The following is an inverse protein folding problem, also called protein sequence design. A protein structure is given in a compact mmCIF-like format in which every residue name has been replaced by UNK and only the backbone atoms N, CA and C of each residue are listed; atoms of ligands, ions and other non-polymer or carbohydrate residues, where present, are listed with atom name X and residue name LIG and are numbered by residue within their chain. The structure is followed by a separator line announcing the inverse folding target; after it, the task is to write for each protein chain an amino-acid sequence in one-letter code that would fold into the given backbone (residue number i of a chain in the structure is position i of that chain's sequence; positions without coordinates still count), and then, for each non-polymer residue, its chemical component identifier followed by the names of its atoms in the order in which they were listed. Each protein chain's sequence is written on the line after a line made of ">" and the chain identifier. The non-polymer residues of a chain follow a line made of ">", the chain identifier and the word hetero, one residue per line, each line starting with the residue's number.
data_IF_205195906718
#
_entry.id   IF_205195906718
#
_cell.length_a   1.000
_cell.length_b   1.000
_cell.length_c   1.000
_cell.angle_alpha   90.00
_cell.angle_beta   90.00
_cell.angle_gamma   90.00
#
_symmetry.space_group_name_H-M   'P 1'
#
loop_
_entity.id
_entity.type
_entity.pdbx_description
1 polymer ?
#
# COMPACT_ATOMS: atom_id res chain seq x y z
N UNK A 1 11.44 30.49 25.08
CA UNK A 1 9.92 30.24 26.12
C UNK A 1 9.83 28.71 26.21
N UNK A 2 10.36 27.94 26.60
CA UNK A 2 10.25 26.88 27.40
C UNK A 2 8.74 26.08 27.06
N UNK A 3 8.23 25.64 26.28
CA UNK A 3 7.29 24.47 26.20
C UNK A 3 7.08 23.29 26.73
N UNK A 4 7.17 22.91 28.34
CA UNK A 4 7.00 21.82 28.93
C UNK A 4 6.36 21.50 28.44
N UNK A 5 6.33 19.42 27.96
CA UNK A 5 5.71 18.37 27.91
C UNK A 5 4.93 17.56 28.96
N UNK A 6 3.57 18.22 29.06
CA UNK A 6 2.89 17.82 29.76
C UNK A 6 2.24 16.18 29.74
N UNK A 7 2.91 15.37 30.77
CA UNK A 7 1.85 14.31 30.20
C UNK A 7 0.25 13.98 30.70
N UNK A 8 -0.38 13.21 30.20
CA UNK A 8 -1.98 13.23 30.58
C UNK A 8 -2.33 11.57 30.65
N UNK A 9 -2.32 10.93 31.34
CA UNK A 9 -3.15 9.77 32.11
C UNK A 9 -4.81 9.48 31.69
N UNK A 10 -5.06 8.38 30.92
CA UNK A 10 -6.08 7.90 31.16
C UNK A 10 -7.73 8.35 31.10
N UNK A 11 -8.37 7.05 30.33
CA UNK A 11 -9.56 6.87 30.18
C UNK A 11 -10.56 7.27 28.81
N UNK A 12 -11.08 6.85 28.12
CA UNK A 12 -12.54 6.90 27.61
C UNK A 12 -12.81 6.91 26.74
N UNK A 13 -13.51 5.44 25.99
CA UNK A 13 -14.21 5.42 24.85
C UNK A 13 -15.21 6.34 24.09
N UNK A 14 -14.44 7.18 22.66
CA UNK A 14 -15.90 7.56 22.16
C UNK A 14 -15.20 7.38 20.43
N UNK A 15 -16.05 6.86 19.20
CA UNK A 15 -15.10 7.00 17.98
C UNK A 15 -15.80 8.48 17.62
N UNK A 16 -14.79 9.30 17.74
CA UNK A 16 -15.08 10.53 16.81
C UNK A 16 -14.38 10.79 15.23
N UNK A 17 -15.24 10.47 14.33
CA UNK A 17 -14.20 10.67 13.06
C UNK A 17 -14.20 12.00 13.04
N UNK A 18 -12.62 12.06 11.91
CA UNK A 18 -11.75 13.22 12.23
C UNK A 18 -12.45 14.38 11.79
N UNK A 19 -12.88 15.39 11.97
CA UNK A 19 -13.08 17.05 11.83
C UNK A 19 -12.29 16.97 10.97
N UNK A 20 -12.57 17.45 9.24
CA UNK A 20 -11.54 18.24 8.30
C UNK A 20 -11.59 19.51 8.27
N UNK A 21 -10.92 20.02 9.51
CA UNK A 21 -10.05 21.09 9.93
C UNK A 21 -9.27 21.26 8.58
N UNK A 22 -9.02 22.69 7.97
CA UNK A 22 -8.12 23.34 7.32
C UNK A 22 -7.18 24.08 8.15
N UNK A 23 -6.96 24.31 9.44
CA UNK A 23 -6.31 24.74 10.31
C UNK A 23 -5.19 23.88 10.05
N UNK A 24 -3.93 24.34 9.90
CA UNK A 24 -2.55 24.28 10.40
C UNK A 24 -2.07 23.54 11.51
N UNK A 25 -2.26 22.00 11.83
CA UNK A 25 -2.46 21.44 12.64
C UNK A 25 -0.81 21.66 13.79
N UNK A 26 0.06 22.36 13.39
CA UNK A 26 1.05 23.19 14.04
C UNK A 26 1.45 24.48 13.69
N UNK A 27 0.73 25.60 14.17
CA UNK A 27 1.11 26.83 13.67
C UNK A 27 2.03 27.53 14.03
N UNK A 28 2.76 26.48 15.32
CA UNK A 28 4.34 27.36 15.70
C UNK A 28 5.42 26.72 14.93
N UNK A 29 5.36 25.51 14.41
CA UNK A 29 6.20 24.70 13.39
C UNK A 29 6.79 25.58 11.84
N UNK A 30 7.25 26.61 11.63
CA UNK A 30 7.70 26.88 10.47
C UNK A 30 8.22 26.06 9.89
N UNK A 31 9.27 25.07 10.19
CA UNK A 31 10.09 24.46 9.17
C UNK A 31 9.44 22.90 9.96
N UNK A 32 10.30 21.90 8.77
CA UNK A 32 11.15 22.65 7.49
C UNK A 32 10.00 23.26 6.19
N UNK A 33 10.55 24.33 6.01
CA UNK A 33 9.92 25.01 4.53
C UNK A 33 9.70 24.19 3.25
N UNK A 34 8.73 24.49 2.60
CA UNK A 34 8.10 23.52 1.62
C UNK A 34 9.45 23.55 0.18
N UNK A 35 10.45 24.25 0.47
CA UNK A 35 11.72 24.53 -0.16
C UNK A 35 13.12 23.44 0.13
N UNK A 36 13.11 23.23 1.82
CA UNK A 36 13.83 22.94 2.47
C UNK A 36 13.14 21.20 1.75
N UNK A 37 12.04 21.01 2.25
CA UNK A 37 11.91 19.70 1.71
C UNK A 37 11.96 19.13 0.55
N UNK A 38 11.95 20.02 -0.62
CA UNK A 38 12.03 19.61 -1.80
C UNK A 38 13.41 19.29 -2.37
N UNK A 39 14.72 20.57 -1.12
CA UNK A 39 16.02 19.87 -1.42
C UNK A 39 16.47 19.10 -0.77
N UNK A 40 15.21 18.79 0.43
CA UNK A 40 15.86 17.14 1.33
C UNK A 40 15.35 15.75 0.00
N UNK A 41 14.68 16.29 -0.71
CA UNK A 41 13.75 15.12 -1.44
C UNK A 41 14.99 14.95 -2.69
N UNK A 42 15.32 15.68 -3.00
CA UNK A 42 15.88 15.43 -4.52
C UNK A 42 18.13 15.51 -4.26
N UNK A 43 18.19 15.51 -2.97
CA UNK A 43 19.26 14.84 -2.59
C UNK A 43 19.16 13.38 -2.60
N UNK A 44 18.53 13.22 -1.72
CA UNK A 44 17.80 11.85 -1.65
C UNK A 44 17.39 11.05 -2.97
N UNK A 45 16.92 11.82 -3.83
CA UNK A 45 16.41 10.86 -4.84
C UNK A 45 17.99 10.90 -5.76
N UNK A 46 18.95 11.94 -5.89
CA UNK A 46 20.09 11.69 -6.62
C UNK A 46 20.94 10.92 -5.71
N UNK A 47 21.05 10.78 -4.43
CA UNK A 47 21.87 9.42 -3.84
C UNK A 47 21.27 8.61 -3.87
N UNK A 48 20.02 8.02 -3.76
CA UNK A 48 19.67 6.34 -3.94
C UNK A 48 18.95 6.32 -5.71
N UNK A 49 18.80 7.08 -6.31
CA UNK A 49 18.14 6.79 -7.83
C UNK A 49 16.76 6.29 -7.05
N UNK A 50 15.93 6.84 -8.38
CA UNK A 50 14.62 6.40 -8.59
C UNK A 50 14.29 4.73 -8.38
N UNK A 51 14.06 4.63 -7.36
CA UNK A 51 13.85 2.87 -7.53
C UNK A 51 13.11 2.06 -8.97
N UNK A 52 13.70 1.28 -9.68
CA UNK A 52 13.18 0.71 -10.87
C UNK A 52 11.86 -0.01 -10.60
N UNK A 53 11.72 -0.71 -9.91
CA UNK A 53 10.41 -1.63 -9.64
C UNK A 53 9.11 -0.43 -9.68
N UNK A 54 9.24 0.99 -9.71
CA UNK A 54 8.11 1.76 -9.66
C UNK A 54 8.32 2.56 -11.21
N UNK A 55 9.13 2.44 -11.87
CA UNK A 55 9.38 2.94 -13.74
C UNK A 55 7.92 2.35 -14.18
N UNK A 56 7.54 1.33 -14.19
CA UNK A 56 5.91 0.97 -14.72
C UNK A 56 4.85 1.93 -14.29
N UNK A 57 4.91 2.23 -12.89
CA UNK A 57 3.54 2.95 -12.42
C UNK A 57 4.17 4.73 -13.08
N UNK A 58 5.27 5.20 -13.12
CA UNK A 58 5.60 6.20 -13.41
C UNK A 58 5.23 6.79 -15.06
N UNK A 59 5.44 5.62 -15.79
CA UNK A 59 5.61 6.16 -16.59
C UNK A 59 3.63 6.03 -17.25
N UNK A 60 3.05 4.83 -16.44
CA UNK A 60 1.23 4.55 -16.35
C UNK A 60 0.67 6.34 -16.54
N UNK A 61 1.58 6.91 -15.42
CA UNK A 61 1.08 8.06 -15.06
C UNK A 61 0.93 9.18 -15.81
N UNK A 62 2.28 9.48 -16.26
CA UNK A 62 2.52 9.93 -17.46
C UNK A 62 2.06 10.04 -18.61
N UNK A 63 1.63 8.93 -19.03
CA UNK A 63 0.46 8.34 -19.98
C UNK A 63 -0.72 8.49 -20.03
N UNK A 64 -1.02 8.99 -18.50
CA UNK A 64 -2.62 9.35 -18.16
C UNK A 64 -2.61 10.44 -18.29
N UNK A 65 -1.86 11.03 -17.86
CA UNK A 65 -1.38 12.65 -17.50
C UNK A 65 -1.52 13.64 -18.72
N UNK A 66 -0.90 12.74 -20.17
CA UNK A 66 -1.14 13.18 -21.74
C UNK A 66 -1.49 13.09 -22.25
N UNK A 67 -3.22 13.33 -22.62
CA UNK A 67 -3.75 12.93 -23.89
C UNK A 67 -3.83 13.88 -24.92
N UNK A 68 -2.48 15.23 -24.25
CA UNK A 68 -2.61 15.92 -25.81
C UNK A 68 -0.81 16.41 -25.37
N UNK A 69 0.13 15.91 -26.29
CA UNK A 69 1.42 16.86 -27.01
C UNK A 69 1.73 15.08 -27.37
N UNK A 70 1.48 15.40 -28.84
CA UNK A 70 2.61 15.38 -29.88
C UNK A 70 3.67 16.11 -29.94
N UNK A 71 4.72 15.55 -28.98
CA UNK A 71 6.13 16.13 -29.54
C UNK A 71 7.01 15.00 -29.06
N UNK A 72 7.93 14.48 -29.83
CA UNK A 72 8.51 13.24 -29.46
C UNK A 72 9.82 13.67 -28.89
N UNK A 73 10.43 13.80 -27.43
CA UNK A 73 11.90 13.24 -27.08
C UNK A 73 12.10 11.88 -26.05
N UNK A 74 12.53 11.17 -27.40
CA UNK A 74 13.11 9.46 -27.05
C UNK A 74 14.11 9.54 -25.81
N UNK A 75 13.35 9.10 -24.84
CA UNK A 75 14.06 8.69 -23.83
C UNK A 75 14.48 6.93 -23.30
N UNK A 76 15.76 5.94 -23.37
CA UNK A 76 15.62 5.21 -24.25
C UNK A 76 15.43 3.91 -24.05
N UNK A 77 15.03 2.70 -25.10
CA UNK A 77 14.13 1.45 -24.65
C UNK A 77 15.16 0.91 -23.90
N UNK A 78 14.82 0.74 -22.56
CA UNK A 78 15.19 -1.02 -21.86
C UNK A 78 14.26 -1.43 -22.43
N UNK A 79 15.05 -2.70 -22.88
CA UNK A 79 15.09 -3.82 -23.78
C UNK A 79 14.33 -4.47 -23.30
N UNK A 80 12.89 -5.24 -24.34
CA UNK A 80 11.84 -6.01 -24.13
C UNK A 80 12.33 -7.24 -23.22
N UNK A 81 12.36 -7.20 -22.03
CA UNK A 81 11.92 -8.42 -21.40
C UNK A 81 10.53 -9.83 -21.07
N UNK A 82 10.75 -10.28 -22.08
CA UNK A 82 9.99 -11.14 -22.73
C UNK A 82 9.93 -12.18 -21.85
N UNK A 83 9.00 -11.56 -20.20
CA UNK A 83 8.68 -12.68 -19.21
C UNK A 83 7.52 -12.64 -18.94
N UNK A 84 6.83 -13.99 -18.75
CA UNK A 84 5.19 -13.80 -18.12
C UNK A 84 5.19 -13.28 -16.64
N UNK A 85 5.13 -11.82 -17.41
CA UNK A 85 4.84 -10.81 -15.77
C UNK A 85 3.27 -10.32 -16.09
N UNK A 86 2.46 -11.41 -15.41
CA UNK A 86 1.41 -11.38 -14.88
C UNK A 86 0.97 -10.43 -14.10
N UNK A 87 0.13 -9.20 -14.65
CA UNK A 87 0.19 -7.89 -14.77
C UNK A 87 -0.02 -8.18 -12.93
N UNK A 88 0.57 -7.15 -11.91
CA UNK A 88 0.08 -7.75 -10.28
C UNK A 88 -1.61 -6.68 -10.03
N UNK A 89 -2.09 -7.44 -9.61
CA UNK A 89 -3.77 -6.84 -9.31
C UNK A 89 -3.24 -6.08 -8.21
N UNK A 90 -4.26 -5.24 -8.10
CA UNK A 90 -4.25 -3.86 -6.83
C UNK A 90 -4.37 -5.05 -5.55
N UNK A 91 -5.47 -5.85 -5.47
CA UNK A 91 -5.26 -7.26 -4.50
C UNK A 91 -3.98 -7.60 -3.82
N UNK A 92 -3.38 -7.79 -5.19
CA UNK A 92 -1.82 -8.60 -4.43
C UNK A 92 -0.86 -7.93 -4.22
N UNK A 93 -1.11 -6.14 -4.90
CA UNK A 93 -0.56 -5.40 -4.32
C UNK A 93 -0.60 -5.20 -2.36
N UNK A 94 -2.02 -5.29 -2.27
CA UNK A 94 -2.40 -5.03 -0.82
C UNK A 94 -2.11 -6.57 0.20
N UNK A 95 -2.01 -7.45 -0.36
CA UNK A 95 -1.68 -8.48 0.21
C UNK A 95 0.02 -8.58 0.60
N UNK A 96 0.83 -8.07 -0.24
CA UNK A 96 2.28 -7.84 0.00
C UNK A 96 2.63 -6.82 0.65
N UNK A 97 1.92 -5.96 0.80
CA UNK A 97 2.11 -5.18 2.02
C UNK A 97 1.63 -5.70 3.38
N UNK A 98 0.53 -5.90 3.25
CA UNK A 98 0.22 -6.65 4.96
C UNK A 98 1.45 -7.75 4.81
N UNK A 99 1.68 -8.57 3.88
CA UNK A 99 2.82 -9.69 4.36
C UNK A 99 4.28 -9.18 4.73
N UNK A 100 4.30 -8.06 4.21
CA UNK A 100 5.64 -7.24 4.51
C UNK A 100 5.89 -6.97 5.62
N UNK A 101 4.84 -6.32 6.75
CA UNK A 101 4.72 -6.53 7.86
C UNK A 101 5.54 -6.84 9.01
N UNK A 102 6.52 -5.87 10.08
CA UNK A 102 7.20 -6.48 10.41
C UNK A 102 8.16 -7.76 10.47
N UNK A 103 8.51 -8.22 9.31
CA UNK A 103 9.72 -8.88 8.86
C UNK A 103 10.10 -7.97 7.34
N UNK A 104 11.19 -8.97 7.16
CA UNK A 104 12.56 -8.60 5.81
C UNK A 104 11.88 -8.72 4.89
N UNK A 105 12.59 -7.90 3.46
CA UNK A 105 11.67 -8.24 2.23
C UNK A 105 11.76 -9.53 1.60
N UNK A 106 12.61 -10.28 1.98
CA UNK A 106 13.14 -11.50 1.20
C UNK A 106 11.70 -12.49 1.88
N UNK A 107 11.98 -12.04 2.83
CA UNK A 107 10.65 -13.34 4.04
C UNK A 107 9.21 -12.74 3.42
N UNK A 108 8.85 -11.73 2.99
CA UNK A 108 7.80 -10.89 2.31
C UNK A 108 7.61 -11.63 1.15
N UNK A 109 8.71 -11.65 0.23
CA UNK A 109 8.61 -12.26 -1.10
C UNK A 109 8.43 -13.48 -0.91
N UNK A 110 8.99 -14.61 -0.32
CA UNK A 110 8.79 -16.07 -0.04
C UNK A 110 7.76 -16.14 0.18
N UNK A 111 7.04 -15.50 1.51
CA UNK A 111 5.56 -15.84 1.92
C UNK A 111 4.76 -15.40 0.63
N UNK A 112 4.84 -14.79 -0.35
CA UNK A 112 3.47 -14.08 -1.14
C UNK A 112 4.27 -14.92 -2.53
N UNK A 113 4.99 -15.50 -2.58
CA UNK A 113 5.42 -16.44 -3.99
C UNK A 113 4.87 -18.38 -3.06
N UNK A 114 4.87 -18.53 -2.20
CA UNK A 114 4.65 -19.52 -1.35
C UNK A 114 2.94 -19.33 -1.29
N UNK A 115 2.53 -18.58 -0.76
CA UNK A 115 1.20 -18.41 -1.02
C UNK A 115 0.14 -18.40 -2.22
N UNK A 116 0.70 -17.76 -3.81
CA UNK A 116 0.99 -17.92 -4.74
C UNK A 116 1.00 -19.91 -5.65
N UNK A 117 1.97 -20.22 -4.65
CA UNK A 117 1.97 -21.52 -5.74
C UNK A 117 1.25 -22.21 -4.53
N UNK A 118 0.74 -22.46 -3.58
CA UNK A 118 -0.15 -22.82 -2.79
C UNK A 118 -1.61 -22.97 -3.43
N UNK A 119 -1.78 -21.75 -3.72
CA UNK A 119 -3.37 -20.69 -3.76
C UNK A 119 -3.33 -19.92 -5.13
N UNK A 120 -3.07 -20.61 -6.51
CA UNK A 120 -3.10 -19.75 -7.82
C UNK A 120 -4.36 -18.46 -7.32
N UNK A 121 -5.49 -18.91 -7.10
CA UNK A 121 -6.59 -17.88 -7.18
C UNK A 121 -6.94 -17.73 -5.89
N UNK A 122 -7.87 -16.28 -5.46
CA UNK A 122 -7.69 -15.42 -4.74
C UNK A 122 -9.21 -16.18 -3.85
N UNK A 123 -9.78 -16.89 -4.57
CA UNK A 123 -11.11 -17.81 -4.28
C UNK A 123 -10.52 -19.13 -3.59
N UNK A 124 -9.24 -19.55 -3.84
CA UNK A 124 -8.71 -20.24 -3.36
C UNK A 124 -8.16 -20.19 -1.79
N UNK A 125 -7.87 -19.12 -2.16
CA UNK A 125 -7.47 -18.20 -0.81
C UNK A 125 -8.85 -18.11 0.51
N UNK A 126 -9.92 -17.58 -0.60
CA UNK A 126 -10.52 -17.14 0.26
C UNK A 126 -11.76 -18.83 1.22
N UNK A 127 -11.31 -19.59 0.50
CA UNK A 127 -11.79 -21.04 0.24
C UNK A 127 -10.97 -21.96 1.37
N UNK A 128 -9.76 -21.68 1.37
CA UNK A 128 -9.40 -22.41 2.26
C UNK A 128 -9.31 -22.20 3.72
N UNK A 129 -8.73 -23.00 4.47
CA UNK A 129 -8.77 -23.74 6.07
C UNK A 129 -7.86 -22.33 6.04
N UNK A 130 -7.73 -21.86 8.00
CA UNK A 130 -6.83 -20.61 8.42
C UNK A 130 -5.35 -21.12 8.63
N UNK A 131 -5.89 -22.81 8.47
CA UNK A 131 -4.17 -23.06 9.31
C UNK A 131 -3.33 -23.87 7.94
N UNK A 132 -3.78 -23.86 6.76
CA UNK A 132 -3.42 -23.80 5.64
C UNK A 132 -2.61 -23.04 5.37
N UNK A 133 -3.62 -21.60 5.12
CA UNK A 133 -3.16 -20.08 4.99
C UNK A 133 -1.89 -20.07 5.83
N UNK A 134 -2.17 -20.22 7.43
CA UNK A 134 -1.48 -19.49 7.89
C UNK A 134 0.42 -20.78 7.57
N UNK A 135 0.47 -22.03 7.64
CA UNK A 135 0.92 -22.41 6.77
C UNK A 135 1.82 -22.49 5.64
N UNK A 136 1.42 -21.37 4.86
CA UNK A 136 1.64 -21.22 3.12
C UNK A 136 2.28 -19.67 3.39
N UNK A 137 1.94 -18.97 4.25
CA UNK A 137 2.40 -17.53 4.57
C UNK A 137 3.71 -17.92 5.83
N UNK A 138 3.94 -19.04 6.42
CA UNK A 138 4.67 -18.95 7.37
C UNK A 138 6.19 -18.40 7.40
N UNK A 139 6.80 -18.22 6.28
CA UNK A 139 8.36 -17.16 6.14
C UNK A 139 7.80 -15.36 6.43
N UNK A 140 6.94 -15.38 6.25
CA UNK A 140 6.57 -14.32 6.78
C UNK A 140 6.35 -13.47 7.98
N UNK A 141 6.46 -14.81 9.05
CA UNK A 141 6.46 -14.28 10.37
C UNK A 141 4.62 -13.84 11.33
N UNK A 142 4.68 -13.76 12.32
CA UNK A 142 3.26 -13.60 12.96
C UNK A 142 2.08 -14.18 11.53
N UNK A 143 2.21 -15.38 10.96
CA UNK A 143 1.33 -16.14 10.09
C UNK A 143 0.18 -16.03 10.78
N UNK A 144 -0.20 -16.59 12.48
CA UNK A 144 -2.07 -16.31 12.74
C UNK A 144 -2.60 -14.83 11.80
N UNK A 145 -1.88 -13.94 12.66
CA UNK A 145 -2.41 -12.49 12.46
C UNK A 145 -2.28 -11.79 11.11
N UNK A 146 -1.68 -13.03 9.99
CA UNK A 146 -1.60 -11.89 8.79
C UNK A 146 -2.78 -12.83 8.09
N UNK A 147 -2.69 -13.84 8.12
CA UNK A 147 -4.01 -14.82 7.75
C UNK A 147 -5.09 -14.35 8.57
N UNK A 148 -5.29 -13.75 9.32
CA UNK A 148 -6.56 -13.49 9.84
C UNK A 148 -6.88 -12.21 9.55
N UNK A 149 -5.74 -11.06 8.87
CA UNK A 149 -5.71 -9.84 7.93
C UNK A 149 -6.15 -10.23 6.81
N UNK A 150 -5.51 -11.38 6.28
CA UNK A 150 -5.70 -11.85 4.64
C UNK A 150 -7.43 -11.94 4.60
N UNK A 151 -8.15 -12.89 5.26
CA UNK A 151 -9.17 -13.11 5.30
C UNK A 151 -10.73 -12.31 5.35
N UNK A 152 -10.24 -11.11 6.29
CA UNK A 152 -10.91 -10.36 6.47
C UNK A 152 -10.83 -9.24 5.65
N UNK A 153 -10.01 -8.75 4.96
CA UNK A 153 -10.35 -8.30 3.57
C UNK A 153 -10.75 -8.80 2.49
N UNK A 154 -10.48 -10.34 2.11
CA UNK A 154 -11.47 -11.25 1.56
C UNK A 154 -12.77 -11.43 1.52
N UNK A 155 -13.25 -11.47 2.96
CA UNK A 155 -14.51 -12.27 3.52
C UNK A 155 -15.21 -10.04 3.10
N UNK A 156 -14.91 -9.30 3.37
CA UNK A 156 -15.24 -8.04 3.49
C UNK A 156 -15.47 -7.74 1.88
N UNK A 157 -14.59 -8.03 0.93
CA UNK A 157 -14.71 -7.77 -0.73
C UNK A 157 -15.62 -8.66 -1.30
N UNK A 158 -16.15 -10.17 -1.08
CA UNK A 158 -17.07 -10.71 -1.20
C UNK A 158 -18.09 -10.45 -0.79
N UNK A 159 -18.32 -10.00 0.40
CA UNK A 159 -19.43 -9.70 1.16
C UNK A 159 -20.26 -7.83 0.89
N UNK A 160 -19.35 -7.22 0.11
CA UNK A 160 -19.74 -5.88 -0.15
C UNK A 160 -19.77 -5.87 -1.87
N UNK A 161 -18.95 -6.11 -2.56
CA UNK A 161 -18.90 -6.57 -3.99
C UNK A 161 -19.35 -7.87 -4.88
N UNK A 162 -19.43 -9.17 -4.17
CA UNK A 162 -19.66 -9.98 -4.59
C UNK A 162 -18.15 -10.70 -5.19
N UNK A 163 -17.12 -10.03 -4.99
CA UNK A 163 -15.68 -10.31 -6.37
C UNK A 163 -14.58 -10.28 -5.40
N UNK A 164 -13.66 -10.83 -5.54
CA UNK A 164 -12.34 -10.92 -4.50
C UNK A 164 -11.58 -9.90 -5.17
N UNK A 165 -11.95 -8.22 -5.63
CA UNK A 165 -11.61 -7.30 -6.72
C UNK A 165 -11.18 -6.25 -6.17
N UNK A 166 -10.00 -5.96 -6.41
CA UNK A 166 -9.89 -4.04 -6.33
C UNK A 166 -9.49 -3.25 -7.11
N UNK A 167 -9.55 -3.93 -8.39
CA UNK A 167 -8.95 -2.51 -9.24
C UNK A 167 -9.95 -1.14 -9.78
N UNK A 168 -11.24 -1.66 -9.58
CA UNK A 168 -12.40 -0.41 -9.12
C UNK A 168 -11.75 0.87 -8.06
N UNK A 169 -10.35 0.78 -7.40
CA UNK A 169 -9.39 1.91 -6.78
C UNK A 169 -9.58 2.23 -7.48
N UNK A 170 -8.97 2.27 -8.98
CA UNK A 170 -8.44 2.79 -9.71
C UNK A 170 -8.99 4.09 -10.54
N UNK A 171 -10.25 4.10 -10.21
CA UNK A 171 -11.05 5.32 -10.74
C UNK A 171 -11.46 5.96 -9.67
N UNK A 172 -10.96 6.04 -8.08
CA UNK A 172 -11.44 7.11 -7.38
C UNK A 172 -10.30 7.84 -6.86
N UNK A 173 -10.96 8.86 -5.92
CA UNK A 173 -10.09 9.50 -5.73
C UNK A 173 -8.99 9.19 -4.35
N UNK A 174 -7.86 10.01 -4.33
CA UNK A 174 -7.16 9.86 -2.98
C UNK A 174 -7.62 9.08 -2.00
N UNK A 175 -8.75 10.47 -1.43
CA UNK A 175 -9.49 10.45 -0.19
C UNK A 175 -9.77 8.99 -0.48
N UNK A 176 -10.88 8.61 -1.47
CA UNK A 176 -12.17 7.78 -1.47
C UNK A 176 -11.49 6.68 -1.23
N UNK A 177 -10.07 6.35 -1.78
CA UNK A 177 -8.96 4.84 -1.48
C UNK A 177 -8.81 4.77 -0.36
N UNK A 178 -8.60 5.95 0.74
CA UNK A 178 -7.69 6.13 1.82
C UNK A 178 -9.17 5.31 2.86
N UNK A 179 -10.39 6.28 2.12
CA UNK A 179 -11.44 5.90 3.29
C UNK A 179 -12.28 4.04 3.07
N UNK A 180 -11.86 3.73 1.60
CA UNK A 180 -12.13 2.29 1.60
C UNK A 180 -11.52 1.19 1.81
N UNK A 181 -10.14 1.49 2.11
CA UNK A 181 -8.89 0.48 2.26
C UNK A 181 -9.14 1.07 3.96
N UNK A 182 -9.29 1.86 4.22
CA UNK A 182 -9.65 1.98 6.10
C UNK A 182 -10.40 1.18 6.16
N UNK A 183 -11.35 0.44 6.02
CA UNK A 183 -12.56 -0.35 6.12
C UNK A 183 -11.98 -1.87 6.44
N UNK A 184 -10.84 -2.46 5.98
CA UNK A 184 -10.50 -3.47 5.81
C UNK A 184 -10.29 -3.51 7.61
N UNK A 185 -10.45 -4.84 8.44
CA UNK A 185 -9.83 -4.92 9.58
C UNK A 185 -8.74 -5.24 9.85
N UNK A 186 -6.97 -4.57 9.64
CA UNK A 186 -6.23 -4.90 9.74
C UNK A 186 -5.25 -4.25 8.65
N UNK A 187 -5.98 -3.64 7.88
CA UNK A 187 -5.32 -2.48 7.07
C UNK A 187 -5.48 -0.65 7.92
N UNK A 188 -4.60 -0.43 7.89
CA UNK A 188 -4.19 0.62 8.86
C UNK A 188 -3.44 2.59 8.10
N UNK A 189 -3.75 3.82 8.60
CA UNK A 189 -3.11 4.29 7.68
C UNK A 189 -1.80 4.31 6.94
N UNK A 190 -0.96 3.25 7.31
CA UNK A 190 0.62 3.47 7.00
C UNK A 190 0.41 2.26 5.75
N UNK A 191 -0.47 1.62 5.89
CA UNK A 191 -0.77 0.96 4.69
C UNK A 191 -1.72 1.14 3.36
#
# INVERSE_FOLDING_TARGET
>A
KTCKRKQLQLDGRSRKTPKLTTEEPYPCHHRPTAEECRAVRDELLALHGFPPEFLKYRRHRLMKMEPFSNEAQSEPLINSDDGDHKEESVLDGLIKIVLSQNTTELNSQKAFASLKSVFPTWEDVYAAETKSLENAIRYGGLAPRKASCIKNVLSCLHERKGKLCLEYLRDLSVAEIKSELSNFKGVGPKT
#
